data_IF_890212710325
#
_entry.id   IF_890212710325
#
_cell.length_a   1.000
_cell.length_b   1.000
_cell.length_c   1.000
_cell.angle_alpha   90.00
_cell.angle_beta   90.00
_cell.angle_gamma   90.00
#
_symmetry.space_group_name_H-M   'P 1'
#
loop_
_entity.id
_entity.type
_entity.pdbx_description
1 polymer ?
#
# COMPACT_ATOMS: atom_id res chain seq x y z
N UNK A 1 -3.53 -4.66 -4.27
CA UNK A 1 -3.89 -5.29 -3.26
C UNK A 1 -5.21 -4.95 -3.51
N UNK A 2 -6.12 -6.54 -3.14
CA UNK A 2 -7.84 -6.45 -3.33
C UNK A 2 -8.04 -7.27 -4.21
N UNK A 3 -9.65 -8.06 -4.25
CA UNK A 3 -9.79 -9.03 -4.54
C UNK A 3 -9.73 -9.38 -5.74
N UNK A 4 -8.70 -8.99 -6.70
CA UNK A 4 -8.54 -9.18 -8.19
C UNK A 4 -9.69 -9.46 -9.19
N UNK A 5 -9.34 -10.06 -10.25
CA UNK A 5 -8.36 -11.19 -10.47
C UNK A 5 -7.20 -10.63 -10.81
N UNK A 6 -6.19 -11.37 -10.58
CA UNK A 6 -4.76 -11.49 -11.02
C UNK A 6 -4.39 -12.49 -11.54
N UNK A 7 -5.02 -12.77 -12.95
CA UNK A 7 -4.23 -14.09 -13.56
C UNK A 7 -3.82 -13.21 -14.22
N UNK A 8 -3.46 -12.16 -14.95
CA UNK A 8 -2.69 -11.21 -15.61
C UNK A 8 -1.06 -11.09 -14.75
N UNK A 9 -1.26 -10.96 -13.45
CA UNK A 9 0.04 -10.75 -12.91
C UNK A 9 0.76 -12.56 -12.59
N UNK A 10 -0.34 -13.86 -12.82
CA UNK A 10 0.51 -14.68 -12.65
C UNK A 10 0.97 -15.04 -14.18
N UNK A 11 0.35 -14.44 -15.16
CA UNK A 11 0.97 -14.81 -16.28
C UNK A 11 2.25 -13.93 -16.50
N UNK A 12 2.52 -12.56 -16.14
CA UNK A 12 4.04 -12.26 -16.09
C UNK A 12 5.34 -12.71 -14.85
N UNK A 13 4.31 -13.31 -14.31
CA UNK A 13 5.11 -14.33 -13.43
C UNK A 13 5.99 -15.57 -14.13
N UNK A 14 5.15 -15.87 -14.90
CA UNK A 14 5.53 -17.54 -15.18
C UNK A 14 5.84 -17.37 -17.00
N UNK A 15 5.56 -16.71 -17.64
CA UNK A 15 5.43 -17.02 -19.20
C UNK A 15 5.39 -15.56 -19.84
N UNK A 16 7.08 -14.62 -19.38
CA UNK A 16 7.14 -14.07 -20.73
C UNK A 16 8.41 -14.41 -21.37
N UNK A 17 8.87 -15.05 -22.73
CA UNK A 17 9.65 -15.42 -23.32
C UNK A 17 10.71 -14.20 -23.80
N UNK A 18 11.91 -14.93 -23.65
CA UNK A 18 12.93 -14.03 -24.17
C UNK A 18 13.77 -13.33 -23.04
N UNK A 19 13.40 -13.35 -21.39
CA UNK A 19 13.73 -13.08 -20.47
C UNK A 19 15.84 -13.76 -19.96
N UNK A 20 16.64 -12.98 -19.65
CA UNK A 20 17.45 -13.90 -19.35
C UNK A 20 17.67 -14.53 -17.89
N UNK A 21 16.66 -13.99 -16.95
CA UNK A 21 16.70 -14.27 -15.98
C UNK A 21 14.91 -14.19 -15.21
N UNK A 22 14.66 -14.83 -14.10
CA UNK A 22 13.33 -14.07 -13.64
C UNK A 22 13.51 -13.17 -12.64
N UNK A 23 13.00 -12.10 -13.41
CA UNK A 23 13.07 -10.66 -12.60
C UNK A 23 11.54 -10.31 -11.97
N UNK A 24 10.96 -11.14 -11.75
CA UNK A 24 9.20 -10.15 -11.58
C UNK A 24 8.76 -11.67 -11.00
N UNK A 25 8.65 -11.17 -9.56
CA UNK A 25 7.42 -12.19 -8.80
C UNK A 25 6.19 -11.13 -8.06
N UNK A 26 5.16 -12.57 -8.05
CA UNK A 26 3.55 -11.38 -7.88
C UNK A 26 3.28 -12.03 -6.49
N UNK A 27 3.23 -11.16 -5.39
CA UNK A 27 3.19 -12.07 -3.80
C UNK A 27 1.78 -11.44 -3.19
N UNK A 28 0.92 -12.27 -3.53
CA UNK A 28 -0.70 -11.59 -2.93
C UNK A 28 -0.35 -11.64 -1.62
N UNK A 29 -0.76 -10.36 -1.32
CA UNK A 29 -0.75 -9.69 0.03
C UNK A 29 -1.85 -10.07 1.12
N UNK A 30 -3.07 -10.07 0.07
CA UNK A 30 -4.75 -10.54 0.65
C UNK A 30 -4.42 -11.70 1.14
N UNK A 31 -3.75 -12.15 0.28
CA UNK A 31 -3.78 -14.05 0.60
C UNK A 31 -3.35 -14.72 2.17
N UNK A 32 -2.26 -13.94 2.19
CA UNK A 32 -1.44 -13.79 3.01
C UNK A 32 -2.10 -13.38 4.15
N UNK A 33 -2.38 -12.44 4.50
CA UNK A 33 -3.37 -11.68 5.69
C UNK A 33 -4.55 -12.29 6.13
N UNK A 34 -5.06 -13.12 4.97
CA UNK A 34 -6.27 -13.60 5.41
C UNK A 34 -6.64 -14.66 5.60
N UNK A 35 -5.39 -15.51 6.11
CA UNK A 35 -5.18 -16.80 6.79
C UNK A 35 -5.62 -16.59 8.40
N UNK A 36 -5.61 -17.39 8.65
CA UNK A 36 -5.78 -17.61 10.50
C UNK A 36 -4.67 -17.78 10.62
N UNK A 37 -3.84 -17.04 11.04
CA UNK A 37 -2.28 -17.18 12.04
C UNK A 37 -2.45 -16.13 12.63
N UNK A 38 -1.41 -15.86 13.51
CA UNK A 38 -0.56 -15.01 14.59
C UNK A 38 -0.09 -13.32 12.94
N UNK A 39 -0.64 -12.66 13.65
CA UNK A 39 -0.14 -11.52 12.75
C UNK A 39 1.70 -11.49 12.85
N UNK A 40 2.37 -11.72 13.95
CA UNK A 40 3.68 -11.84 13.31
C UNK A 40 4.10 -12.89 12.43
N UNK A 41 3.36 -14.20 12.59
CA UNK A 41 3.55 -15.33 11.24
C UNK A 41 3.40 -14.91 10.05
N UNK A 42 2.07 -14.36 9.66
CA UNK A 42 1.79 -13.49 8.35
C UNK A 42 3.01 -12.18 7.94
N UNK A 43 3.10 -11.64 8.53
CA UNK A 43 3.97 -10.73 8.37
C UNK A 43 5.63 -11.89 8.13
N UNK A 44 6.08 -12.85 8.56
CA UNK A 44 7.33 -13.12 8.44
C UNK A 44 7.23 -14.12 7.18
N UNK A 45 5.86 -14.85 6.75
CA UNK A 45 5.23 -15.19 5.60
C UNK A 45 5.45 -14.33 4.16
N UNK A 46 4.84 -13.23 4.34
CA UNK A 46 4.89 -11.91 3.85
C UNK A 46 6.10 -11.76 2.95
N UNK A 47 7.26 -11.50 4.17
CA UNK A 47 8.51 -10.95 4.17
C UNK A 47 9.31 -12.33 3.13
N UNK A 48 8.98 -13.32 4.05
CA UNK A 48 9.71 -14.86 3.20
C UNK A 48 9.21 -15.01 1.56
N UNK A 49 7.93 -15.04 1.16
CA UNK A 49 7.24 -14.80 -0.01
C UNK A 49 7.70 -13.50 -0.91
N UNK A 50 8.54 -12.28 -0.61
CA UNK A 50 8.53 -11.78 -1.11
C UNK A 50 10.06 -11.82 -1.55
N UNK A 51 11.22 -12.63 -0.17
CA UNK A 51 12.42 -12.32 -0.36
C UNK A 51 13.13 -13.78 -0.64
N UNK A 52 12.13 -14.91 -0.87
CA UNK A 52 13.04 -15.63 -1.14
C UNK A 52 13.40 -16.40 -2.79
N UNK A 53 12.92 -15.56 -4.05
CA UNK A 53 13.33 -15.71 -4.94
C UNK A 53 14.26 -14.65 -5.38
N UNK A 54 14.15 -13.28 -4.59
CA UNK A 54 16.05 -12.44 -4.64
C UNK A 54 17.41 -12.65 -4.69
N UNK A 55 17.37 -13.57 -4.16
CA UNK A 55 18.67 -14.10 -4.04
C UNK A 55 19.75 -14.86 -5.40
N UNK A 56 18.65 -15.46 -6.04
CA UNK A 56 19.29 -16.01 -7.30
C UNK A 56 18.86 -14.97 -8.96
N UNK A 57 17.88 -13.93 -8.68
CA UNK A 57 18.01 -12.68 -9.17
C UNK A 57 18.96 -11.84 -8.77
N UNK A 58 19.29 -11.61 -7.61
CA UNK A 58 21.17 -10.83 -7.95
C UNK A 58 22.05 -11.36 -8.53
N UNK A 59 22.21 -12.72 -8.43
CA UNK A 59 23.19 -13.27 -9.16
C UNK A 59 22.97 -13.40 -9.78
N UNK A 60 21.99 -13.61 -11.15
CA UNK A 60 22.15 -13.40 -12.34
C UNK A 60 22.19 -11.49 -12.69
N UNK A 61 22.02 -11.07 -12.39
CA UNK A 61 22.21 -9.68 -12.47
C UNK A 61 23.63 -9.70 -12.36
N UNK A 62 24.27 -10.30 -11.69
CA UNK A 62 25.71 -9.61 -11.48
C UNK A 62 26.56 -10.91 -12.38
N UNK A 63 26.28 -11.99 -12.80
CA UNK A 63 26.78 -12.85 -14.07
C UNK A 63 26.37 -12.24 -15.19
N UNK A 64 25.45 -11.26 -15.37
CA UNK A 64 25.37 -10.21 -16.75
C UNK A 64 25.69 -9.52 -16.94
N UNK A 65 26.27 -9.01 -16.07
CA UNK A 65 27.33 -7.16 -15.81
C UNK A 65 26.48 -6.81 -16.12
N UNK A 66 25.18 -6.70 -15.49
CA UNK A 66 23.92 -5.38 -16.32
C UNK A 66 24.31 -4.23 -15.52
N UNK A 67 24.87 -4.36 -14.19
CA UNK A 67 25.07 -3.68 -13.24
C UNK A 67 25.94 -2.46 -13.47
N UNK A 68 27.42 -3.08 -14.47
CA UNK A 68 28.62 -2.52 -14.95
C UNK A 68 28.30 -1.47 -16.22
N UNK A 69 27.04 -1.70 -16.77
CA UNK A 69 26.29 -1.07 -18.40
C UNK A 69 25.68 -0.40 -18.17
N UNK A 70 26.53 0.89 -17.62
CA UNK A 70 26.53 2.62 -18.03
C UNK A 70 25.41 3.16 -19.22
N UNK A 71 25.72 2.21 -20.02
CA UNK A 71 25.21 2.46 -21.74
C UNK A 71 24.02 1.45 -22.00
N UNK A 72 23.12 1.22 -21.44
CA UNK A 72 21.75 1.21 -21.94
C UNK A 72 20.85 1.91 -21.96
N UNK A 73 21.16 2.64 -23.19
CA UNK A 73 20.13 4.21 -23.69
C UNK A 73 18.96 4.07 -23.74
N UNK A 74 18.18 3.48 -22.14
CA UNK A 74 17.15 3.35 -21.47
C UNK A 74 16.74 5.16 -21.60
N UNK A 75 15.03 5.39 -21.84
CA UNK A 75 14.61 6.50 -21.64
C UNK A 75 14.95 7.05 -21.05
N UNK A 76 15.63 8.07 -20.08
CA UNK A 76 15.72 8.82 -19.16
C UNK A 76 14.03 8.60 -18.56
N UNK A 77 13.39 8.44 -18.15
CA UNK A 77 11.89 8.54 -17.64
C UNK A 77 11.81 9.95 -16.53
N UNK A 78 11.83 10.84 -16.85
CA UNK A 78 12.08 11.94 -15.22
C UNK A 78 10.35 11.71 -14.63
N UNK A 79 10.10 11.10 -12.85
CA UNK A 79 8.93 11.15 -12.67
C UNK A 79 8.24 12.67 -12.87
N UNK A 80 6.88 12.51 -13.15
CA UNK A 80 6.30 13.93 -12.60
C UNK A 80 6.08 13.82 -11.58
N UNK A 81 5.90 15.68 -11.09
CA UNK A 81 5.62 16.37 -10.13
C UNK A 81 4.30 15.58 -8.99
N UNK A 82 4.62 15.65 -8.34
CA UNK A 82 2.70 15.18 -7.26
C UNK A 82 2.13 16.10 -7.28
N UNK A 83 0.71 15.48 -7.54
CA UNK A 83 -0.29 16.57 -7.88
C UNK A 83 -0.30 18.01 -6.75
N UNK A 84 -0.29 19.05 -7.38
CA UNK A 84 -0.28 19.85 -6.32
C UNK A 84 -1.16 20.17 -5.01
N UNK A 85 -3.11 19.68 -5.59
CA UNK A 85 -4.12 19.25 -4.60
C UNK A 85 -3.48 18.85 -3.27
N UNK A 86 -1.85 17.92 -3.42
CA UNK A 86 -1.32 16.86 -2.51
C UNK A 86 -0.67 18.03 -1.35
N UNK A 87 0.23 18.72 -2.43
CA UNK A 87 0.98 19.21 -1.64
C UNK A 87 0.76 20.58 -0.82
N UNK A 88 -0.31 21.24 -1.08
CA UNK A 88 -0.99 21.82 -0.60
C UNK A 88 -1.92 21.18 1.00
N UNK A 89 -2.56 20.48 0.92
CA UNK A 89 -3.10 19.61 2.10
C UNK A 89 -2.15 19.25 3.58
N UNK A 90 -0.68 18.98 2.82
CA UNK A 90 0.04 18.38 3.55
C UNK A 90 1.04 19.57 4.19
N UNK A 91 0.57 20.54 3.69
CA UNK A 91 1.33 21.73 3.97
C UNK A 91 0.14 22.56 4.90
N UNK A 92 -1.19 22.48 4.79
CA UNK A 92 -1.73 22.68 5.90
C UNK A 92 -1.84 21.89 7.05
N UNK A 93 -1.91 20.40 6.48
CA UNK A 93 -1.80 19.48 7.99
C UNK A 93 -0.61 19.84 8.58
N UNK A 94 0.79 20.78 8.37
CA UNK A 94 1.55 20.63 8.82
C UNK A 94 2.05 22.15 9.54
N UNK A 95 0.66 22.83 9.26
CA UNK A 95 0.83 24.27 10.07
C UNK A 95 -0.35 24.07 11.02
N UNK A 96 -0.94 22.80 11.57
CA UNK A 96 -1.61 22.69 12.80
C UNK A 96 -1.17 21.71 13.40
N UNK A 97 -0.54 22.14 14.86
CA UNK A 97 -0.11 20.80 15.42
C UNK A 97 -0.83 19.85 15.81
N UNK A 98 -1.09 18.68 16.07
CA UNK A 98 -1.85 17.62 16.45
C UNK A 98 -2.90 17.92 17.41
N UNK A 99 -4.02 18.15 17.37
CA UNK A 99 -4.87 18.30 18.62
C UNK A 99 -4.92 17.09 19.08
N UNK A 100 -3.91 16.69 20.46
CA UNK A 100 -3.84 15.33 20.83
C UNK A 100 -4.69 16.10 22.32
N UNK A 101 -6.65 16.00 22.19
CA UNK A 101 -7.32 16.46 23.11
C UNK A 101 -9.18 15.90 22.11
N UNK A 102 -8.96 14.70 22.16
CA UNK A 102 -10.64 14.20 22.05
C UNK A 102 -11.56 14.76 23.31
N UNK A 103 -12.00 15.76 23.47
CA UNK A 103 -12.99 15.73 25.12
C UNK A 103 -14.25 15.61 24.19
N UNK A 104 -14.25 14.37 25.01
CA UNK A 104 -15.94 14.02 24.64
C UNK A 104 -17.30 15.22 25.23
N UNK A 105 -17.97 15.24 23.63
CA UNK A 105 -18.91 16.49 24.14
C UNK A 105 -19.90 15.19 24.43
N UNK A 106 -20.35 15.89 26.13
CA UNK A 106 -21.35 14.83 26.44
C UNK A 106 -22.96 16.38 26.12
N UNK A 107 -23.33 15.68 25.39
CA UNK A 107 -24.84 16.42 25.02
C UNK A 107 -25.66 16.16 25.83
N UNK A 108 -26.07 17.34 27.05
CA UNK A 108 -27.58 17.36 27.76
C UNK A 108 -28.53 17.94 26.63
N UNK A 109 -29.28 16.67 26.49
CA UNK A 109 -30.50 17.46 25.86
C UNK A 109 -31.55 18.23 26.68
N UNK A 110 -32.38 19.24 26.60
CA UNK A 110 -33.06 20.12 27.03
C UNK A 110 -34.67 19.08 27.04
N UNK A 111 -34.87 18.99 28.85
CA UNK A 111 -36.31 18.29 28.86
C UNK A 111 -37.26 18.73 29.15
N UNK A 112 -38.23 18.97 28.02
CA UNK A 112 -39.69 19.31 27.70
C UNK A 112 -40.85 19.07 28.89
N UNK A 113 -41.10 20.29 29.24
CA UNK A 113 -42.61 20.92 29.98
C UNK A 113 -43.54 20.57 29.36
N UNK A 114 -44.64 19.64 30.56
CA UNK A 114 -45.59 19.62 29.51
C UNK A 114 -46.73 20.48 29.48
N UNK A 115 -47.32 20.62 28.36
CA UNK A 115 -48.67 21.34 27.98
C UNK A 115 -50.06 21.28 28.38
N UNK A 116 -49.79 22.26 29.29
CA UNK A 116 -51.26 22.61 30.50
C UNK A 116 -52.60 22.75 29.27
N UNK A 117 -53.43 21.65 28.79
CA UNK A 117 -54.40 21.78 28.31
C UNK A 117 -55.44 22.50 29.23
N UNK A 118 -55.90 23.82 28.27
CA UNK A 118 -57.45 24.73 28.88
C UNK A 118 -58.93 24.18 28.05
N UNK A 119 -59.73 23.29 28.99
CA UNK A 119 -61.12 22.95 28.85
C UNK A 119 -61.81 24.38 28.06
N UNK A 120 -62.31 24.29 27.36
CA UNK A 120 -63.74 25.22 26.79
C UNK A 120 -64.73 24.51 25.72
#
# INVERSE_FOLDING_TARGET
>A
MGDGPWDAMHRFDDNIPHRAFVNFQFVSFMKIMSENKDTSKKELEFALAVLMERPIQYKATQRLSILESDNVGLPCTMPLPPPPEVIDHDNVVNMYPPMTSFQPVVYMAPVEQPITQRSG
#
